data_IF_452752762345
#
_entry.id   IF_452752762345
#
_cell.length_a   1.000
_cell.length_b   1.000
_cell.length_c   1.000
_cell.angle_alpha   90.00
_cell.angle_beta   90.00
_cell.angle_gamma   90.00
#
_symmetry.space_group_name_H-M   'P 1'
#
loop_
_entity.id
_entity.type
_entity.pdbx_description
1 polymer ?
#
# COMPACT_ATOMS: atom_id res chain seq x y z
N UNK A 1 -8.16 10.99 27.19
CA UNK A 1 -8.48 10.43 28.07
C UNK A 1 -7.35 10.74 29.36
N UNK A 2 -7.53 11.06 30.29
CA UNK A 2 -6.21 10.91 30.90
C UNK A 2 -6.02 10.47 31.98
N UNK A 3 -4.89 10.02 31.70
CA UNK A 3 -3.76 9.15 32.58
C UNK A 3 -2.79 10.43 33.22
N UNK A 4 -2.46 9.71 34.24
CA UNK A 4 -1.92 8.98 34.80
C UNK A 4 -3.58 8.41 35.81
N UNK A 5 -3.45 6.52 36.23
CA UNK A 5 -4.06 6.20 36.94
C UNK A 5 -2.90 5.82 38.38
N UNK A 6 -3.74 6.65 39.47
CA UNK A 6 -2.43 6.35 40.94
C UNK A 6 -3.74 5.10 41.85
N UNK A 7 -2.25 4.79 42.60
CA UNK A 7 -2.98 3.46 43.56
C UNK A 7 -1.75 3.55 44.63
N UNK A 8 -2.26 2.95 46.02
CA UNK A 8 -1.76 3.26 47.33
C UNK A 8 -2.17 2.25 47.86
N UNK A 9 -1.01 1.28 49.05
CA UNK A 9 -1.04 0.54 49.66
C UNK A 9 -0.60 0.52 50.97
N UNK A 10 -0.48 0.60 51.88
CA UNK A 10 0.02 1.03 53.20
C UNK A 10 -0.05 -0.29 54.33
N UNK A 11 1.10 -1.11 54.67
CA UNK A 11 1.07 -1.85 55.68
C UNK A 11 2.12 -1.34 56.97
N UNK A 12 2.43 -2.19 57.88
CA UNK A 12 2.74 -1.81 59.23
C UNK A 12 4.58 -1.26 58.71
N UNK A 13 4.92 -1.67 58.15
CA UNK A 13 6.49 -1.42 57.44
C UNK A 13 6.90 -0.94 56.41
N UNK A 14 5.85 -1.12 55.60
CA UNK A 14 6.33 -0.49 54.04
C UNK A 14 4.67 -0.06 53.34
N UNK A 15 5.28 1.59 52.92
CA UNK A 15 4.01 1.75 52.09
C UNK A 15 4.48 2.19 50.60
N UNK A 16 3.38 2.12 49.34
CA UNK A 16 3.70 2.14 48.33
C UNK A 16 2.63 2.39 47.73
N UNK A 17 3.14 3.25 46.53
CA UNK A 17 2.33 4.23 45.33
C UNK A 17 3.14 3.73 44.26
N UNK A 18 2.08 3.42 43.32
CA UNK A 18 1.99 2.90 41.82
C UNK A 18 1.11 3.98 41.32
N UNK A 19 1.61 4.40 40.15
CA UNK A 19 1.52 5.20 39.40
C UNK A 19 1.47 4.77 37.73
N UNK A 20 0.12 4.25 37.28
CA UNK A 20 0.34 3.86 35.95
C UNK A 20 -0.22 4.48 34.66
N UNK A 21 0.88 5.36 33.97
CA UNK A 21 0.88 6.06 32.71
C UNK A 21 0.09 5.67 31.49
N UNK A 22 0.10 5.93 30.34
CA UNK A 22 -0.15 5.76 29.29
C UNK A 22 1.05 4.86 29.04
N UNK A 23 0.82 3.29 28.25
CA UNK A 23 1.98 2.72 28.36
C UNK A 23 2.76 2.65 27.04
N UNK A 24 1.81 3.02 26.54
CA UNK A 24 2.71 3.01 24.76
C UNK A 24 2.11 4.23 23.91
N UNK A 25 2.99 5.13 23.26
CA UNK A 25 2.74 6.02 22.26
C UNK A 25 2.63 5.32 20.93
N UNK A 26 1.92 5.21 20.07
CA UNK A 26 2.24 4.70 18.88
C UNK A 26 1.46 5.69 17.99
N UNK A 27 2.92 6.15 17.15
CA UNK A 27 2.40 6.68 16.32
C UNK A 27 2.19 6.12 14.97
N UNK A 28 1.87 6.74 13.50
CA UNK A 28 2.03 5.95 12.28
C UNK A 28 2.32 7.46 11.06
N UNK A 29 3.28 7.41 10.46
CA UNK A 29 3.77 8.98 9.86
C UNK A 29 3.66 8.29 8.22
N UNK A 30 2.99 8.86 7.69
CA UNK A 30 3.10 9.03 6.00
C UNK A 30 3.63 10.23 5.92
N UNK A 31 5.32 9.39 5.08
CA UNK A 31 5.73 10.10 4.35
C UNK A 31 5.08 10.63 2.58
N UNK A 32 4.69 11.85 2.70
CA UNK A 32 3.79 12.48 1.61
C UNK A 32 4.40 12.32 0.07
N UNK A 33 5.83 12.93 0.44
CA UNK A 33 6.74 12.92 -0.84
C UNK A 33 7.03 11.30 -1.19
N UNK A 34 7.51 10.76 -0.48
CA UNK A 34 7.78 8.89 -0.61
C UNK A 34 6.80 8.23 -1.26
N UNK A 35 5.35 9.07 -1.23
CA UNK A 35 4.03 8.04 -1.23
C UNK A 35 3.68 8.56 -2.68
N UNK A 36 3.58 6.72 -3.23
CA UNK A 36 2.72 7.44 -4.73
C UNK A 36 1.37 6.74 -5.03
N UNK A 37 0.46 6.74 -3.59
CA UNK A 37 -0.50 6.58 -3.98
C UNK A 37 -0.76 5.01 -4.58
N UNK A 38 -0.10 4.23 -4.38
CA UNK A 38 -0.17 2.29 -4.95
C UNK A 38 -1.22 1.54 -4.18
N UNK A 39 -1.50 2.64 -2.95
CA UNK A 39 -2.94 1.58 -1.89
C UNK A 39 -2.68 0.29 -1.95
N UNK A 40 -0.98 -0.07 -1.72
CA UNK A 40 -0.67 -1.81 -1.42
C UNK A 40 -1.36 -1.26 0.39
N UNK A 41 -1.01 -0.59 1.06
CA UNK A 41 -1.11 -0.22 2.60
C UNK A 41 -2.71 -0.40 2.80
N UNK A 42 -3.57 0.15 1.97
CA UNK A 42 -5.14 0.04 1.85
C UNK A 42 -5.41 -1.96 1.69
N UNK A 43 -5.09 -2.01 0.75
CA UNK A 43 -5.19 -3.60 0.13
C UNK A 43 -4.47 -4.24 1.88
N UNK A 44 -3.35 -4.30 2.06
CA UNK A 44 -2.36 -5.17 3.30
C UNK A 44 -3.29 -5.08 4.79
N UNK A 45 -4.49 -3.82 4.52
CA UNK A 45 -4.73 -3.55 6.28
C UNK A 45 -6.31 -4.11 6.69
N UNK A 46 -5.81 -5.00 7.56
CA UNK A 46 -6.96 -5.96 7.72
C UNK A 46 -8.00 -5.69 8.51
N UNK A 47 -8.64 -4.58 8.98
CA UNK A 47 -8.80 -3.34 9.52
C UNK A 47 -9.55 -2.19 8.78
N UNK A 48 -9.24 -2.39 7.46
CA UNK A 48 -9.47 -1.62 6.60
C UNK A 48 -9.67 0.12 6.97
N UNK A 49 -8.22 -0.07 7.83
CA UNK A 49 -8.12 1.60 8.34
C UNK A 49 -7.92 2.54 7.91
N UNK A 50 -7.40 1.93 6.41
CA UNK A 50 -6.67 3.20 5.49
C UNK A 50 -7.71 3.28 4.11
N UNK A 51 -7.58 4.85 3.99
CA UNK A 51 -8.94 4.64 2.87
C UNK A 51 -7.88 4.88 1.72
N UNK A 52 -8.55 4.55 0.29
CA UNK A 52 -7.62 5.06 -0.96
C UNK A 52 -8.40 6.65 -1.33
N UNK A 53 -7.31 7.05 -1.52
CA UNK A 53 -7.43 8.70 -1.85
C UNK A 53 -8.57 8.54 -3.20
N UNK A 54 -9.09 10.13 -3.29
CA UNK A 54 -10.40 10.12 -4.24
C UNK A 54 -9.72 9.36 -5.65
N UNK A 55 -10.61 8.34 -6.29
CA UNK A 55 -10.71 7.89 -7.24
C UNK A 55 -12.16 7.55 -7.69
N UNK A 56 -11.99 7.75 -9.11
CA UNK A 56 -13.58 7.30 -9.77
C UNK A 56 -14.62 8.38 -10.57
N UNK A 57 -15.55 7.96 -10.29
CA UNK A 57 -16.91 9.86 -10.07
C UNK A 57 -16.31 10.93 -9.29
N UNK A 58 -15.76 10.35 -8.24
CA UNK A 58 -15.23 11.86 -7.46
C UNK A 58 -14.06 12.93 -8.18
N UNK A 59 -13.04 12.29 -8.78
CA UNK A 59 -12.02 12.64 -10.18
C UNK A 59 -11.89 11.65 -11.06
N UNK A 60 -12.26 12.56 -12.30
CA UNK A 60 -11.63 12.28 -13.32
C UNK A 60 -10.72 13.11 -13.84
N UNK A 61 -9.31 11.76 -13.99
CA UNK A 61 -8.01 12.26 -14.11
C UNK A 61 -6.97 12.28 -13.02
N UNK A 62 -7.03 11.51 -11.90
CA UNK A 62 -6.47 11.62 -10.90
C UNK A 62 -4.67 11.84 -10.96
N UNK A 63 -4.39 12.86 -10.31
CA UNK A 63 -2.78 13.04 -10.33
C UNK A 63 -1.88 12.34 -8.88
N UNK A 64 -0.75 12.02 -8.69
CA UNK A 64 -0.59 11.30 -7.73
C UNK A 64 -1.00 11.57 -6.20
N UNK A 65 -0.87 13.42 -6.43
CA UNK A 65 -1.23 13.76 -4.88
C UNK A 65 -3.53 13.50 -4.50
N UNK A 66 -4.04 12.97 -5.43
CA UNK A 66 -4.88 12.67 -5.59
C UNK A 66 -5.33 11.55 -5.24
N UNK A 67 -4.63 10.50 -5.57
CA UNK A 67 -4.02 9.23 -5.17
C UNK A 67 -3.60 8.48 -3.58
N UNK A 68 -3.31 9.55 -2.70
CA UNK A 68 -2.91 9.02 -1.79
C UNK A 68 -3.99 9.05 -0.92
N UNK A 69 -3.92 8.05 -0.11
CA UNK A 69 -4.68 8.07 1.39
C UNK A 69 -4.99 8.99 2.02
N UNK A 70 -6.01 9.37 2.08
CA UNK A 70 -6.39 10.23 3.40
C UNK A 70 -6.15 8.99 4.78
N UNK A 71 -5.15 10.04 5.43
CA UNK A 71 -4.97 8.58 6.51
C UNK A 71 -5.95 8.00 7.66
N UNK A 72 -5.72 6.71 7.89
CA UNK A 72 -5.83 6.30 9.01
C UNK A 72 -6.93 6.66 10.16
N UNK A 73 -7.86 6.14 9.97
CA UNK A 73 -9.20 6.00 11.35
C UNK A 73 -8.65 5.32 12.14
N UNK A 74 -8.14 6.11 13.04
CA UNK A 74 -7.74 6.10 14.60
C UNK A 74 -8.48 4.97 15.34
N UNK A 75 -9.43 4.94 14.97
CA UNK A 75 -10.55 3.88 15.97
C UNK A 75 -10.57 2.67 15.46
N UNK A 76 -9.89 2.22 14.06
CA UNK A 76 -10.03 1.07 13.25
C UNK A 76 -8.76 0.92 13.34
N UNK A 77 -7.26 1.39 13.22
CA UNK A 77 -6.39 1.26 13.20
C UNK A 77 -5.79 0.65 14.52
N UNK A 78 -4.86 -0.84 14.71
CA UNK A 78 -4.71 -1.47 15.85
C UNK A 78 -3.16 -1.53 15.89
N UNK A 79 -2.43 -0.94 14.60
CA UNK A 79 -0.70 -0.63 14.67
C UNK A 79 -0.37 -1.82 14.44
N UNK A 80 -0.95 -2.74 13.88
CA UNK A 80 0.11 -4.27 13.85
C UNK A 80 0.97 -3.94 12.52
N UNK A 81 1.86 -2.79 11.65
CA UNK A 81 2.62 -2.53 11.24
C UNK A 81 2.61 -3.37 9.20
N UNK A 82 1.66 -3.97 9.45
CA UNK A 82 1.76 -4.47 7.79
C UNK A 82 1.62 -3.77 6.93
N UNK A 83 1.15 -1.97 7.00
CA UNK A 83 1.45 -1.54 5.75
C UNK A 83 2.49 -0.59 5.91
N UNK A 84 3.20 -0.83 6.92
CA UNK A 84 4.54 -0.67 6.68
C UNK A 84 5.48 -1.43 6.13
N UNK A 85 5.20 -2.98 6.51
CA UNK A 85 5.88 -3.88 6.45
C UNK A 85 5.82 -4.29 4.74
N UNK A 86 4.89 -4.38 4.05
CA UNK A 86 4.43 -3.98 2.68
C UNK A 86 4.78 -2.89 1.75
N UNK A 87 5.06 -1.86 2.21
CA UNK A 87 5.06 -0.54 1.49
C UNK A 87 6.54 -0.84 0.43
N UNK A 88 6.45 -0.64 -0.71
CA UNK A 88 7.48 -0.80 -1.75
C UNK A 88 8.56 0.40 -1.39
N UNK A 89 7.78 1.74 -1.26
CA UNK A 89 8.65 2.89 -1.44
C UNK A 89 8.97 3.30 -0.14
N UNK A 90 9.00 2.81 1.15
CA UNK A 90 9.32 2.98 2.36
C UNK A 90 8.69 4.40 2.86
N UNK A 91 7.41 4.95 2.37
CA UNK A 91 6.49 5.89 2.66
C UNK A 91 6.27 6.26 4.19
N UNK A 92 5.82 4.82 4.97
CA UNK A 92 5.44 4.39 6.12
C UNK A 92 6.04 4.32 6.94
N UNK A 93 6.38 4.63 7.97
CA UNK A 93 6.95 4.44 9.31
C UNK A 93 6.12 4.35 10.48
N UNK A 94 6.47 3.56 11.61
CA UNK A 94 5.64 3.18 13.27
C UNK A 94 6.82 3.66 13.80
N UNK A 95 6.28 4.36 14.90
CA UNK A 95 6.88 4.62 16.02
C UNK A 95 6.29 4.08 17.54
N UNK A 96 7.21 3.78 18.60
CA UNK A 96 6.60 3.56 19.82
C UNK A 96 7.30 4.48 20.86
N UNK A 97 7.04 5.03 21.52
CA UNK A 97 7.57 5.98 22.62
C UNK A 97 8.38 6.78 22.04
N UNK A 98 8.37 7.62 21.03
CA UNK A 98 8.80 8.52 19.98
C UNK A 98 10.23 8.03 19.13
N UNK A 99 10.47 6.22 19.09
CA UNK A 99 11.30 6.15 18.92
C UNK A 99 10.79 4.85 17.95
N UNK A 100 11.73 4.82 16.34
CA UNK A 100 11.22 4.20 14.85
C UNK A 100 11.02 2.95 15.22
N UNK A 101 10.21 2.19 15.19
CA UNK A 101 10.19 0.86 14.72
C UNK A 101 11.15 0.19 13.71
N UNK A 102 11.96 -0.82 13.97
CA UNK A 102 12.99 -1.29 12.74
C UNK A 102 11.65 -2.36 12.01
N UNK A 103 11.90 -3.23 10.75
CA UNK A 103 11.14 -3.81 9.97
C UNK A 103 11.16 -4.53 10.65
N UNK A 104 11.98 -5.15 11.29
CA UNK A 104 12.58 -6.55 12.08
C UNK A 104 11.51 -6.41 13.60
N UNK A 105 11.37 -5.54 14.31
CA UNK A 105 10.72 -5.42 15.49
C UNK A 105 9.30 -5.24 15.28
N UNK A 106 8.50 -4.90 14.61
CA UNK A 106 7.41 -5.14 14.10
C UNK A 106 6.59 -6.19 15.14
N UNK A 107 5.89 -6.41 15.58
CA UNK A 107 5.58 -7.87 16.46
C UNK A 107 5.00 -8.84 15.23
N UNK A 108 4.26 -8.45 14.28
CA UNK A 108 3.91 -9.65 13.49
C UNK A 108 5.39 -10.06 12.71
N UNK A 109 6.30 -9.15 12.42
CA UNK A 109 7.34 -9.58 11.70
C UNK A 109 7.94 -10.60 12.84
N UNK A 110 8.88 -9.73 13.99
CA UNK A 110 9.03 -10.60 15.11
C UNK A 110 8.81 -12.17 15.63
N UNK A 111 7.74 -12.20 15.71
CA UNK A 111 6.87 -13.51 15.90
C UNK A 111 6.69 -14.21 14.73
N UNK A 112 7.04 -13.82 13.13
CA UNK A 112 6.96 -14.81 12.37
C UNK A 112 5.04 -15.12 11.71
N UNK A 113 4.96 -13.98 12.26
CA UNK A 113 3.49 -14.38 11.69
C UNK A 113 3.39 -13.84 10.10
N UNK A 114 4.35 -13.15 9.69
CA UNK A 114 4.35 -12.58 8.08
C UNK A 114 6.05 -13.17 7.86
N UNK A 115 5.90 -13.72 6.54
CA UNK A 115 7.07 -14.12 5.67
C UNK A 115 8.15 -13.24 5.27
N UNK A 116 9.06 -13.43 5.64
CA UNK A 116 10.27 -11.92 4.97
C UNK A 116 10.04 -11.93 3.51
N UNK A 117 9.71 -10.64 3.33
CA UNK A 117 9.34 -9.92 1.80
C UNK A 117 11.29 -10.40 1.14
N UNK A 118 10.97 -11.19 0.28
CA UNK A 118 12.50 -10.89 -0.51
C UNK A 118 12.23 -9.73 -1.39
N UNK A 119 13.08 -8.98 -1.90
CA UNK A 119 13.01 -7.93 -2.62
C UNK A 119 14.18 -7.69 -3.42
N UNK A 120 13.91 -7.03 -4.87
CA UNK A 120 15.02 -6.24 -5.33
C UNK A 120 14.98 -4.77 -5.59
N UNK A 121 15.91 -3.87 -5.50
CA UNK A 121 16.00 -2.45 -5.46
C UNK A 121 15.67 -2.25 -7.02
N UNK A 122 14.91 -1.02 -7.42
CA UNK A 122 14.75 -0.46 -8.60
C UNK A 122 14.63 0.95 -8.39
N UNK A 123 15.30 1.58 -9.24
CA UNK A 123 15.74 3.06 -9.67
C UNK A 123 14.34 3.40 -10.38
N UNK A 124 13.76 4.47 -9.74
CA UNK A 124 12.30 5.54 -10.21
C UNK A 124 13.10 6.58 -11.49
N UNK A 125 12.67 7.21 -11.63
CA UNK A 125 11.95 8.30 -13.01
C UNK A 125 12.96 9.12 -11.81
N UNK A 126 12.47 9.44 -10.60
CA UNK A 126 13.03 10.87 -9.91
C UNK A 126 14.12 10.26 -9.29
N UNK A 127 14.83 9.27 -9.62
CA UNK A 127 16.16 8.76 -8.58
C UNK A 127 15.88 7.89 -7.86
N UNK A 128 14.59 8.03 -7.55
CA UNK A 128 14.94 7.09 -6.07
C UNK A 128 14.36 5.78 -5.91
N UNK A 129 14.30 4.73 -4.76
CA UNK A 129 14.56 3.43 -5.03
C UNK A 129 13.34 2.66 -4.36
N UNK A 130 12.53 2.27 -5.14
CA UNK A 130 10.99 1.26 -4.86
C UNK A 130 12.27 -0.12 -4.37
N UNK A 131 11.30 -0.91 -3.42
CA UNK A 131 11.41 -2.80 -3.12
C UNK A 131 10.50 -3.52 -4.40
N UNK A 132 10.71 -4.34 -4.97
CA UNK A 132 9.83 -5.16 -5.72
C UNK A 132 10.02 -6.86 -4.83
N UNK A 133 8.95 -6.83 -4.89
CA UNK A 133 9.15 -7.83 -3.69
C UNK A 133 8.08 -8.75 -4.41
N UNK A 134 7.14 -8.12 -5.94
CA UNK A 134 6.27 -9.44 -6.69
C UNK A 134 6.66 -9.16 -7.67
N UNK A 135 5.98 -10.23 -8.42
CA UNK A 135 6.21 -10.18 -9.77
C UNK A 135 4.79 -9.55 -10.17
N UNK A 136 4.30 -8.90 -11.19
CA UNK A 136 2.98 -8.79 -11.70
C UNK A 136 2.62 -8.66 -13.51
N UNK A 137 2.20 -8.63 -14.18
CA UNK A 137 1.60 -8.20 -15.42
C UNK A 137 0.37 -7.15 -15.50
N UNK A 138 0.67 -6.22 -16.15
CA UNK A 138 0.00 -5.00 -16.80
C UNK A 138 -0.97 -5.35 -17.88
N UNK A 139 -2.72 -5.39 -17.72
CA UNK A 139 -3.11 -5.72 -18.91
C UNK A 139 -4.12 -4.53 -19.42
N UNK A 140 -4.42 -3.79 -20.24
CA UNK A 140 -5.51 -2.63 -21.09
C UNK A 140 -6.50 -3.27 -21.77
N UNK A 141 -7.37 -3.08 -20.81
CA UNK A 141 -9.13 -3.61 -21.46
C UNK A 141 -9.59 -2.07 -22.64
N UNK A 142 -9.03 -2.11 -23.33
CA UNK A 142 -9.44 -0.58 -24.65
C UNK A 142 -10.35 -0.56 -24.54
N UNK A 143 -11.89 -1.40 -24.11
CA UNK A 143 -13.04 -1.15 -24.64
C UNK A 143 -13.58 -0.61 -23.48
N UNK A 144 -12.71 -0.48 -22.27
CA UNK A 144 -13.22 0.21 -20.84
C UNK A 144 -12.37 1.34 -20.79
N UNK A 145 -11.26 1.70 -21.25
CA UNK A 145 -10.61 2.78 -21.46
C UNK A 145 -11.16 4.30 -22.17
N UNK A 146 -11.17 5.02 -21.00
CA UNK A 146 -11.89 6.51 -21.39
C UNK A 146 -11.02 7.24 -22.64
N UNK A 147 -9.77 6.38 -23.35
CA UNK A 147 -8.79 6.53 -24.16
C UNK A 147 -8.41 7.86 -23.96
N UNK A 148 -6.76 8.59 -24.51
CA UNK A 148 -6.10 10.03 -23.91
C UNK A 148 -6.04 10.31 -22.54
N UNK A 149 -6.93 9.48 -21.51
CA UNK A 149 -6.20 10.44 -20.27
C UNK A 149 -5.12 10.69 -19.31
N UNK A 150 -4.00 9.65 -19.89
CA UNK A 150 -3.10 9.82 -19.54
C UNK A 150 -2.53 9.06 -18.07
N UNK A 151 -3.52 8.98 -16.96
CA UNK A 151 -3.69 9.10 -15.86
C UNK A 151 -2.43 7.72 -14.97
N UNK A 152 -2.39 6.82 -16.03
CA UNK A 152 -1.91 5.78 -15.18
C UNK A 152 -0.06 6.00 -16.13
N UNK A 153 0.16 6.32 -16.98
CA UNK A 153 1.25 6.64 -17.65
C UNK A 153 1.73 8.19 -16.29
N UNK A 154 0.72 9.15 -15.77
CA UNK A 154 1.39 10.32 -15.01
C UNK A 154 1.79 9.52 -13.88
N UNK A 155 0.97 8.46 -13.09
CA UNK A 155 1.24 7.81 -11.67
C UNK A 155 1.98 7.06 -11.48
N UNK A 156 3.14 6.49 -13.12
CA UNK A 156 3.40 5.24 -12.64
C UNK A 156 5.25 5.82 -12.66
N UNK A 157 5.33 5.90 -11.20
CA UNK A 157 6.99 6.12 -10.58
C UNK A 157 8.14 5.68 -11.48
N UNK A 158 8.06 4.28 -12.05
CA UNK A 158 9.09 3.14 -12.53
C UNK A 158 9.09 3.90 -14.48
N UNK A 159 8.17 4.18 -14.73
CA UNK A 159 7.95 4.94 -16.24
C UNK A 159 7.81 3.35 -17.22
N UNK A 160 7.26 2.75 -16.57
CA UNK A 160 7.19 1.42 -17.44
C UNK A 160 5.60 1.50 -18.41
N UNK A 161 4.68 2.39 -18.25
CA UNK A 161 3.68 2.87 -19.05
C UNK A 161 3.76 4.37 -19.39
N UNK A 162 3.07 4.14 -20.90
CA UNK A 162 3.50 5.57 -21.83
C UNK A 162 2.05 5.54 -22.38
N UNK A 163 1.52 6.34 -22.71
CA UNK A 163 0.63 7.05 -23.81
C UNK A 163 1.04 6.63 -24.93
N UNK A 164 0.18 5.35 -25.56
CA UNK A 164 0.87 5.40 -27.04
C UNK A 164 0.23 6.18 -28.01
N UNK A 165 1.35 6.44 -29.06
CA UNK A 165 1.17 7.27 -30.10
C UNK A 165 0.13 7.13 -30.94
N UNK A 166 -1.01 8.29 -31.44
CA UNK A 166 -2.07 8.24 -32.29
C UNK A 166 -1.79 7.56 -33.69
N UNK A 167 -1.89 7.22 -34.24
CA UNK A 167 -1.35 6.06 -35.53
C UNK A 167 -1.84 7.57 -36.35
N UNK A 168 -0.94 7.40 -37.92
CA UNK A 168 -0.31 8.56 -38.56
C UNK A 168 -2.01 8.33 -39.57
N UNK A 169 -2.84 7.13 -39.56
CA UNK A 169 -3.97 7.19 -40.36
C UNK A 169 -5.41 7.17 -39.17
N UNK A 170 -6.12 7.88 -39.08
CA UNK A 170 -7.50 7.71 -38.21
C UNK A 170 -7.97 6.61 -38.79
N UNK A 171 -8.03 5.84 -39.29
CA UNK A 171 -8.71 3.78 -39.07
C UNK A 171 -7.96 3.39 -38.75
N UNK A 172 -6.73 3.34 -38.52
CA UNK A 172 -5.71 2.52 -37.93
C UNK A 172 -6.43 2.35 -36.17
N UNK A 173 -6.44 0.73 -35.71
CA UNK A 173 -6.52 0.99 -34.46
C UNK A 173 -5.30 0.92 -33.40
N UNK A 174 -5.32 2.40 -32.61
CA UNK A 174 -4.40 2.49 -31.80
C UNK A 174 -5.07 1.75 -30.24
N UNK A 175 -3.84 1.35 -29.57
CA UNK A 175 -3.96 1.25 -27.77
C UNK A 175 -3.85 2.23 -27.39
N UNK A 176 -4.53 2.37 -26.10
CA UNK A 176 -4.75 3.74 -25.57
C UNK A 176 -3.13 4.03 -24.82
N UNK A 177 -2.86 2.89 -24.27
CA UNK A 177 -1.68 2.51 -23.49
C UNK A 177 -0.61 1.45 -23.73
N UNK A 178 0.47 1.92 -23.66
CA UNK A 178 1.57 0.81 -23.99
C UNK A 178 2.79 0.76 -22.57
N UNK A 179 2.85 -0.63 -22.40
CA UNK A 179 4.07 -0.96 -21.60
C UNK A 179 4.97 -1.03 -22.25
N UNK A 180 5.87 -0.07 -21.92
CA UNK A 180 7.28 0.20 -22.87
C UNK A 180 8.56 -0.24 -22.08
N UNK A 181 8.01 -0.98 -20.73
CA UNK A 181 9.18 -1.22 -20.25
C UNK A 181 8.66 -1.86 -19.39
N UNK A 182 8.78 -3.62 -19.23
CA UNK A 182 8.04 -4.77 -18.13
C UNK A 182 9.14 -4.85 -17.14
N UNK A 183 10.55 -4.71 -17.50
CA UNK A 183 11.31 -4.96 -16.56
C UNK A 183 11.61 -3.65 -15.26
N UNK A 184 11.03 -2.37 -15.66
CA UNK A 184 10.77 -1.20 -14.76
C UNK A 184 9.55 -1.07 -14.16
N UNK A 185 9.05 -2.17 -14.40
CA UNK A 185 7.51 -2.11 -13.13
C UNK A 185 7.92 -2.79 -11.77
N UNK A 186 7.73 -2.08 -10.91
CA UNK A 186 7.85 -2.13 -9.79
C UNK A 186 6.77 -2.89 -8.81
N UNK A 187 5.51 -3.51 -9.61
CA UNK A 187 4.37 -3.90 -9.51
C UNK A 187 3.59 -3.35 -8.14
N UNK A 188 4.06 -2.08 -8.33
CA UNK A 188 3.44 -1.53 -7.07
C UNK A 188 1.65 -1.03 -7.13
N UNK A 189 0.88 -1.30 -8.15
CA UNK A 189 -0.48 -1.19 -8.64
C UNK A 189 -0.85 0.38 -8.48
N UNK A 190 -0.04 1.47 -8.28
CA UNK A 190 -0.48 3.06 -8.68
C UNK A 190 -1.23 3.05 -10.06
N UNK A 191 -0.91 2.57 -11.15
CA UNK A 191 -2.06 2.81 -12.58
C UNK A 191 -3.36 2.20 -12.32
N UNK A 192 -3.21 1.29 -11.55
CA UNK A 192 -4.41 0.20 -11.56
C UNK A 192 -5.66 1.11 -10.25
N UNK A 193 -4.84 1.71 -9.09
CA UNK A 193 -5.37 2.50 -8.19
C UNK A 193 -5.97 3.94 -9.52
N UNK A 194 -5.26 4.34 -10.05
CA UNK A 194 -5.47 5.78 -10.98
C UNK A 194 -6.44 5.74 -11.97
N UNK A 195 -6.59 4.60 -12.38
CA UNK A 195 -7.22 3.93 -13.27
C UNK A 195 -9.07 4.67 -13.10
N UNK A 196 -10.08 5.52 -13.28
CA UNK A 196 -10.97 5.90 -12.85
C UNK A 196 -12.26 5.21 -13.74
N UNK A 197 -11.84 4.11 -15.20
CA UNK A 197 -12.98 3.43 -15.32
C UNK A 197 -12.45 1.73 -14.91
N UNK A 198 -11.27 1.39 -14.67
CA UNK A 198 -10.68 0.28 -14.03
C UNK A 198 -10.51 -0.68 -15.23
N UNK A 199 -10.18 0.32 -16.38
CA UNK A 199 -9.33 -0.54 -17.83
C UNK A 199 -8.22 -1.03 -17.91
N UNK A 200 -7.47 -0.41 -16.68
CA UNK A 200 -5.80 -0.70 -16.48
C UNK A 200 -5.92 -1.69 -15.59
N UNK A 201 -5.45 -3.28 -15.23
CA UNK A 201 -5.40 -3.93 -14.56
C UNK A 201 -4.67 -4.48 -14.48
N UNK A 202 -3.76 -4.44 -13.09
CA UNK A 202 -2.52 -5.16 -12.68
C UNK A 202 -2.58 -6.13 -11.71
N UNK A 203 -2.02 -7.05 -12.40
CA UNK A 203 -2.05 -8.79 -12.22
C UNK A 203 -1.19 -9.42 -11.20
N UNK A 204 -0.72 -9.03 -9.98
CA UNK A 204 -0.02 -10.26 -8.87
C UNK A 204 0.15 -11.08 -9.44
N UNK A 205 1.14 -12.27 -9.66
CA UNK A 205 1.20 -13.41 -10.21
C UNK A 205 1.86 -14.01 -8.95
N UNK A 206 2.96 -13.60 -8.39
CA UNK A 206 3.67 -14.10 -7.49
C UNK A 206 4.52 -13.00 -6.51
N UNK A 207 4.24 -13.38 -4.61
CA UNK A 207 4.92 -12.56 -3.85
C UNK A 207 6.21 -13.53 -3.47
N UNK A 208 7.41 -12.75 -3.69
CA UNK A 208 8.57 -13.66 -3.40
C UNK A 208 8.89 -13.21 -1.65
N UNK A 209 8.55 -14.28 -1.10
CA UNK A 209 8.65 -14.83 0.38
C UNK A 209 9.86 -15.85 0.67
N UNK A 210 10.24 -15.33 2.08
CA UNK A 210 11.55 -16.54 2.56
C UNK A 210 11.07 -16.63 3.76
N UNK A 211 11.21 -17.81 4.53
CA UNK A 211 11.44 -18.63 5.81
C UNK A 211 9.88 -18.71 6.26
N UNK A 212 10.16 -19.45 7.17
CA UNK A 212 8.63 -19.79 7.89
C UNK A 212 7.83 -19.13 8.42
N UNK A 213 6.37 -19.23 8.31
CA UNK A 213 5.55 -18.39 9.21
C UNK A 213 4.33 -19.06 9.40
N UNK A 214 3.38 -18.58 10.49
CA UNK A 214 2.19 -18.77 10.77
C UNK A 214 1.13 -18.38 9.74
N UNK A 215 0.22 -19.73 9.40
CA UNK A 215 -0.20 -20.01 8.03
C UNK A 215 -1.74 -19.19 8.04
N UNK A 216 -2.09 -18.87 9.43
CA UNK A 216 -3.63 -18.01 9.28
C UNK A 216 -3.57 -16.59 9.72
N UNK A 217 -2.67 -15.81 9.10
CA UNK A 217 -2.44 -14.80 8.91
C UNK A 217 -2.23 -14.42 7.15
N UNK A 218 -1.30 -15.14 6.94
CA UNK A 218 -0.55 -14.59 5.86
C UNK A 218 -1.15 -14.56 4.58
N UNK A 219 -2.31 -15.72 4.19
CA UNK A 219 -2.96 -16.47 3.06
C UNK A 219 -3.80 -15.51 2.87
N UNK A 220 -4.80 -15.09 3.65
CA UNK A 220 -6.13 -14.25 3.60
C UNK A 220 -5.22 -12.66 3.24
N UNK A 221 -4.13 -12.23 3.54
CA UNK A 221 -3.19 -11.39 3.24
C UNK A 221 -2.93 -11.11 1.75
N UNK A 222 -2.08 -12.36 1.74
CA UNK A 222 -1.63 -12.18 0.19
C UNK A 222 -2.62 -12.23 -0.84
N UNK A 223 -3.98 -12.95 -0.65
CA UNK A 223 -5.18 -12.89 -1.73
C UNK A 223 -5.36 -11.03 -1.94
N UNK A 224 -5.66 -10.64 -0.56
CA UNK A 224 -5.62 -9.40 -0.80
C UNK A 224 -4.91 -8.46 -1.21
N UNK A 225 -3.28 -8.89 -1.17
CA UNK A 225 -2.31 -8.36 -2.46
C UNK A 225 -2.86 -8.90 -3.38
N UNK A 226 -3.01 -9.75 -4.14
CA UNK A 226 -3.27 -10.21 -5.26
C UNK A 226 -4.50 -9.93 -5.72
N UNK A 227 -5.44 -9.28 -4.92
CA UNK A 227 -6.97 -8.89 -5.70
C UNK A 227 -6.70 -7.02 -5.44
N UNK A 228 -6.72 -6.36 -6.37
CA UNK A 228 -6.50 -4.86 -7.07
C UNK A 228 -8.26 -4.64 -7.37
N UNK A 229 -8.21 -3.59 -6.87
CA UNK A 229 -9.51 -2.73 -6.89
C UNK A 229 -10.56 -2.82 -7.90
N UNK A 230 -9.70 -3.14 -9.12
CA UNK A 230 -10.54 -3.81 -10.32
C UNK A 230 -10.79 -4.81 -10.82
N UNK A 231 -9.49 -5.69 -10.50
CA UNK A 231 -9.39 -6.77 -11.51
C UNK A 231 -10.10 -8.22 -10.95
N UNK A 232 -11.51 -7.81 -9.85
CA UNK A 232 -12.51 -8.61 -9.53
C UNK A 232 -13.53 -7.44 -9.45
N UNK A 233 -14.46 -7.51 -10.55
CA UNK A 233 -15.59 -6.48 -10.60
C UNK A 233 -16.41 -7.82 -10.53
N UNK A 234 -17.45 -8.30 -9.30
CA UNK A 234 -18.23 -9.18 -9.37
C UNK A 234 -17.48 -10.27 -8.64
N UNK A 235 -17.33 -10.22 -7.16
CA UNK A 235 -17.77 -10.88 -6.19
C UNK A 235 -18.96 -10.86 -4.93
N UNK A 236 -18.33 -9.59 -4.87
CA UNK A 236 -18.85 -9.07 -3.43
C UNK A 236 -19.95 -8.24 -2.78
N UNK A 237 -20.69 -8.96 -3.68
CA UNK A 237 -22.70 -8.59 -3.66
C UNK A 237 -23.22 -9.74 -4.07
N UNK A 238 -23.24 -10.12 -3.22
CA UNK A 238 -24.32 -11.23 -3.27
C UNK A 238 -24.90 -12.01 -2.27
#
# INVERSE_FOLDING_TARGET
MSFPKISREISKEIESIKVQFLIENLELILNRDKCVGCGTCARVCPKDAISRGPVGASRRFPTTEDIIPELYDPKLCVFCGTCVYCCPFGALTMKKDGEIFNLTDIPLVAQKVMPTLEFETKKLLNDRIAKQWAKATVKVIDEECAKGCGSCAEVCPSGSIEIAKRPEHGWEMSKNVEVVDEDACVACGACDNACPTGALVLDIIEVHTSGEFEERYWPPLLERLKTLRWSKKEEAVK
#
